data_IF_833157929686
#
_entry.id   IF_833157929686
#
_cell.length_a   1.000
_cell.length_b   1.000
_cell.length_c   1.000
_cell.angle_alpha   90.00
_cell.angle_beta   90.00
_cell.angle_gamma   90.00
#
_symmetry.space_group_name_H-M   'P 1'
#
loop_
_entity.id
_entity.type
_entity.pdbx_description
1 polymer ?
#
# COMPACT_ATOMS: atom_id res chain seq x y z
N UNK A 1 -18.85 -8.28 -16.86
CA UNK A 1 -18.03 -8.65 -16.77
C UNK A 1 -17.38 -7.65 -15.01
N UNK A 2 -16.99 -9.17 -14.35
CA UNK A 2 -16.83 -8.26 -13.52
C UNK A 2 -14.86 -7.57 -13.26
N UNK A 3 -15.37 -6.45 -12.53
CA UNK A 3 -14.11 -5.41 -12.77
C UNK A 3 -13.15 -6.35 -11.37
N UNK A 4 -11.77 -6.60 -11.52
CA UNK A 4 -10.94 -7.31 -10.40
C UNK A 4 -11.27 -5.84 -9.84
N UNK A 5 -10.90 -6.29 -8.20
CA UNK A 5 -10.83 -4.97 -7.29
C UNK A 5 -9.68 -4.48 -7.11
N UNK A 6 -9.13 -3.74 -6.59
CA UNK A 6 -7.93 -2.97 -6.83
C UNK A 6 -7.41 -2.25 -5.66
N UNK A 7 -6.37 -2.77 -4.84
CA UNK A 7 -5.99 -3.01 -3.80
C UNK A 7 -4.98 -2.07 -3.47
N UNK A 8 -4.51 -1.55 -2.75
CA UNK A 8 -2.94 -0.40 -2.17
C UNK A 8 -3.04 -1.31 -0.89
N UNK A 9 -1.15 -1.02 -1.63
CA UNK A 9 -0.63 -1.80 -0.53
C UNK A 9 -0.08 -0.51 0.37
N UNK A 10 -0.09 -0.88 2.10
CA UNK A 10 0.28 0.04 3.06
C UNK A 10 1.09 -0.33 3.97
N UNK A 11 2.59 -0.40 4.09
CA UNK A 11 3.41 -0.53 4.89
C UNK A 11 5.18 0.18 4.86
N UNK A 12 5.61 -0.16 5.84
CA UNK A 12 7.03 1.09 6.34
C UNK A 12 7.75 0.88 5.52
N UNK A 13 8.43 2.04 4.46
CA UNK A 13 9.25 1.81 3.92
C UNK A 13 10.21 2.92 3.95
N UNK A 14 10.13 3.95 5.22
CA UNK A 14 11.52 4.55 5.12
C UNK A 14 12.07 3.86 6.50
N UNK A 15 13.84 3.84 6.40
CA UNK A 15 14.44 3.23 7.09
C UNK A 15 14.75 1.92 6.93
N UNK A 16 14.02 1.50 5.80
CA UNK A 16 13.91 -0.56 5.85
C UNK A 16 14.98 -0.47 4.38
N UNK A 17 15.31 -1.74 4.43
CA UNK A 17 16.45 -2.05 3.74
C UNK A 17 15.89 -2.13 2.47
N UNK A 18 16.11 -1.61 1.73
CA UNK A 18 15.84 -1.65 0.39
C UNK A 18 14.49 -1.26 -0.07
N UNK A 19 14.42 -0.13 1.20
CA UNK A 19 12.79 0.42 1.26
C UNK A 19 11.55 -0.63 1.42
N UNK A 20 11.93 -1.79 1.94
CA UNK A 20 10.83 -3.31 2.00
C UNK A 20 10.19 -3.78 0.99
N UNK A 21 10.85 -3.48 -0.07
CA UNK A 21 10.65 -4.12 -1.23
C UNK A 21 10.53 -5.54 -1.49
N UNK A 22 11.10 -6.07 -0.40
CA UNK A 22 10.71 -7.59 -0.85
C UNK A 22 9.40 -8.16 0.02
N UNK A 23 9.02 -7.26 1.28
CA UNK A 23 7.66 -7.51 1.72
C UNK A 23 6.80 -6.99 0.63
N UNK A 24 6.39 -5.99 0.00
CA UNK A 24 5.69 -4.82 -1.00
C UNK A 24 5.62 -6.10 -2.40
N UNK A 25 6.66 -6.91 -2.57
CA UNK A 25 6.55 -7.58 -3.77
C UNK A 25 6.15 -8.82 -3.56
N UNK A 26 6.12 -9.61 -2.19
CA UNK A 26 5.81 -10.91 -1.54
C UNK A 26 4.09 -10.47 -1.72
N UNK A 27 3.52 -9.44 -0.76
CA UNK A 27 2.12 -9.47 -0.95
C UNK A 27 1.69 -8.84 -1.98
N UNK A 28 2.03 -7.98 -2.71
CA UNK A 28 1.72 -7.82 -3.90
C UNK A 28 1.08 -9.36 -4.98
N UNK A 29 2.28 -10.33 -4.91
CA UNK A 29 2.32 -11.39 -5.48
C UNK A 29 1.14 -12.63 -4.79
N UNK A 30 0.87 -12.35 -3.50
CA UNK A 30 0.02 -12.84 -2.67
C UNK A 30 -1.19 -12.45 -2.93
N UNK A 31 -1.84 -11.23 -3.51
CA UNK A 31 -3.21 -10.29 -3.81
C UNK A 31 -3.40 -10.52 -5.30
N UNK A 32 -2.53 -10.67 -5.90
CA UNK A 32 -2.41 -10.57 -7.68
C UNK A 32 -2.95 -12.36 -7.78
N UNK A 33 -2.38 -13.09 -6.81
CA UNK A 33 -3.06 -14.54 -7.07
C UNK A 33 -4.31 -14.48 -6.57
N UNK A 34 -5.00 -14.13 -5.99
CA UNK A 34 -6.10 -13.69 -5.26
C UNK A 34 -7.46 -13.00 -6.01
N UNK A 35 -6.66 -12.75 -7.41
CA UNK A 35 -7.37 -12.22 -8.68
C UNK A 35 -7.95 -10.59 -8.06
N UNK A 36 -6.70 -10.02 -7.50
CA UNK A 36 -6.58 -8.83 -7.23
C UNK A 36 -5.75 -7.82 -8.44
N UNK A 37 -6.36 -6.74 -8.95
CA UNK A 37 -5.24 -5.98 -9.23
C UNK A 37 -4.30 -4.88 -7.76
N UNK A 38 -2.97 -4.80 -7.74
CA UNK A 38 -2.68 -4.02 -6.65
C UNK A 38 -1.53 -2.81 -7.19
N UNK A 39 -1.44 -1.81 -6.35
CA UNK A 39 -0.98 -0.92 -6.19
C UNK A 39 0.02 -0.68 -5.55
N UNK A 40 1.11 -0.57 -5.77
CA UNK A 40 2.79 -1.10 -4.96
C UNK A 40 2.87 0.27 -5.15
N UNK A 41 3.30 1.05 -3.75
CA UNK A 41 3.85 2.45 -3.74
C UNK A 41 5.31 2.36 -3.92
N UNK A 42 5.64 2.01 -4.03
CA UNK A 42 6.96 1.47 -4.57
C UNK A 42 7.32 1.79 -5.69
N UNK A 43 6.58 1.41 -6.76
CA UNK A 43 6.30 1.73 -8.28
C UNK A 43 5.55 3.37 -8.63
N UNK A 44 5.84 4.08 -7.57
CA UNK A 44 4.68 5.52 -7.79
C UNK A 44 5.53 6.58 -7.33
N UNK A 45 6.33 6.32 -6.78
CA UNK A 45 7.35 7.15 -6.02
C UNK A 45 9.11 6.87 -6.19
N UNK A 46 9.76 7.44 -6.75
CA UNK A 46 11.54 8.04 -7.00
C UNK A 46 11.63 7.46 -5.33
N UNK A 47 12.76 7.10 -5.29
CA UNK A 47 13.64 7.10 -4.15
C UNK A 47 14.35 8.28 -3.62
N UNK A 48 14.35 9.38 -4.29
CA UNK A 48 15.03 10.10 -4.17
C UNK A 48 13.74 11.34 -3.67
N UNK A 49 12.64 10.87 -3.97
CA UNK A 49 11.15 12.21 -3.95
C UNK A 49 11.58 12.43 -2.23
N UNK A 50 11.03 13.52 -1.95
CA UNK A 50 10.10 13.81 -0.82
C UNK A 50 8.92 13.34 -0.14
N UNK A 51 9.48 13.36 1.20
CA UNK A 51 8.29 12.86 1.83
C UNK A 51 6.98 13.27 1.72
N UNK A 52 6.61 14.38 1.61
CA UNK A 52 5.53 15.24 0.84
C UNK A 52 5.24 14.98 -0.10
N UNK A 53 6.05 15.23 -1.07
CA UNK A 53 5.86 14.67 -2.71
C UNK A 53 5.51 13.18 -2.94
N UNK A 54 5.66 12.38 -1.93
CA UNK A 54 5.75 10.66 -1.89
C UNK A 54 4.44 10.75 -1.39
N UNK A 55 3.99 11.42 -0.62
CA UNK A 55 2.57 11.50 0.17
C UNK A 55 1.23 11.46 -0.54
N UNK A 56 1.68 12.99 -1.17
CA UNK A 56 0.51 13.05 -2.37
C UNK A 56 0.16 12.43 -3.17
N UNK A 57 1.69 11.90 -3.91
CA UNK A 57 1.36 11.21 -4.89
C UNK A 57 0.63 9.40 -4.71
N UNK A 58 1.14 9.43 -3.53
CA UNK A 58 0.08 7.69 -2.84
C UNK A 58 -1.26 8.07 -2.54
N UNK A 59 -1.71 9.18 -2.02
CA UNK A 59 -2.70 9.18 -1.18
C UNK A 59 -3.74 9.78 -2.65
N UNK A 60 -3.33 10.22 -4.07
CA UNK A 60 -4.01 10.88 -4.65
C UNK A 60 -4.40 9.08 -5.41
N UNK A 61 -3.60 7.74 -5.44
CA UNK A 61 -3.52 6.69 -5.73
C UNK A 61 -4.52 5.92 -4.64
N UNK A 62 -4.52 6.36 -3.93
CA UNK A 62 -5.61 5.72 -2.54
C UNK A 62 -7.15 5.63 -3.03
N UNK A 63 -7.04 7.06 -3.60
CA UNK A 63 -8.59 7.66 -4.26
C UNK A 63 -9.45 6.43 -5.39
N UNK A 64 -8.37 5.86 -6.12
CA UNK A 64 -8.57 5.10 -7.19
C UNK A 64 -8.86 3.92 -7.01
N UNK A 65 -8.33 3.30 -5.47
CA UNK A 65 -8.47 2.30 -5.26
C UNK A 65 -9.58 1.73 -4.27
N UNK A 66 -9.97 0.65 -4.39
CA UNK A 66 -11.16 -0.28 -3.70
C UNK A 66 -10.65 -0.66 -2.38
N UNK A 67 -9.77 -0.95 -1.85
CA UNK A 67 -9.40 -1.69 -1.00
C UNK A 67 -7.80 -0.83 -0.48
N UNK A 68 -7.67 -0.81 1.28
CA UNK A 68 -6.23 -0.70 1.42
C UNK A 68 -5.62 -1.79 2.22
N UNK A 69 -4.92 -3.27 2.29
CA UNK A 69 -4.47 -3.60 2.71
C UNK A 69 -2.94 -3.13 3.32
N UNK A 70 -2.66 -3.47 4.88
CA UNK A 70 -1.83 -2.80 5.76
C UNK A 70 -1.24 -4.10 5.77
N UNK A 71 0.23 -3.71 5.75
CA UNK A 71 1.73 -4.44 5.46
C UNK A 71 2.09 -4.85 7.07
N UNK A 72 2.67 -5.65 7.66
CA UNK A 72 3.14 -5.90 8.91
C UNK A 72 4.14 -4.87 9.31
N UNK A 73 4.06 -4.43 10.58
CA UNK A 73 5.10 -3.06 11.12
C UNK A 73 4.03 -2.21 10.41
N UNK A 74 2.76 -2.06 9.81
CA UNK A 74 2.36 -0.69 9.39
C UNK A 74 2.31 0.57 10.30
N UNK A 75 2.04 -0.40 11.50
CA UNK A 75 1.60 1.00 12.53
C UNK A 75 3.08 1.99 12.98
N UNK A 76 4.41 1.33 12.90
CA UNK A 76 5.53 1.95 12.94
C UNK A 76 5.50 3.21 11.76
N UNK A 77 4.91 3.01 10.96
CA UNK A 77 4.76 4.23 9.43
C UNK A 77 4.11 4.90 9.74
N UNK A 78 4.64 6.49 9.47
CA UNK A 78 3.57 7.56 9.30
C UNK A 78 3.12 7.37 7.95
N UNK A 79 3.73 7.69 6.85
CA UNK A 79 2.85 7.44 6.14
C UNK A 79 1.73 6.59 5.75
N UNK A 80 1.80 4.74 6.56
CA UNK A 80 1.19 4.10 6.18
C UNK A 80 -0.05 4.51 7.21
N UNK A 81 0.08 5.22 8.29
CA UNK A 81 -0.81 5.29 9.21
C UNK A 81 -1.96 6.67 8.21
N UNK A 82 -1.10 7.42 7.80
CA UNK A 82 -2.26 8.66 7.02
C UNK A 82 -2.72 7.81 6.15
N UNK A 83 -2.21 7.35 5.21
CA UNK A 83 -3.00 6.48 4.42
C UNK A 83 -3.87 5.58 5.01
N UNK A 84 -3.97 4.72 5.93
CA UNK A 84 -4.77 4.25 6.54
C UNK A 84 -5.97 5.46 6.74
N UNK A 85 -5.79 6.23 7.54
CA UNK A 85 -6.96 7.30 7.88
C UNK A 85 -7.59 8.11 6.71
N UNK A 86 -6.84 8.01 5.58
CA UNK A 86 -7.35 8.76 4.40
C UNK A 86 -8.64 7.29 3.68
N UNK A 87 -7.70 6.19 4.11
CA UNK A 87 -8.58 5.38 3.33
C UNK A 87 -9.91 5.05 3.63
N UNK A 88 -10.16 5.10 4.86
CA UNK A 88 -10.74 5.50 6.23
C UNK A 88 -12.05 6.24 5.52
N UNK A 89 -11.50 7.12 5.33
CA UNK A 89 -12.60 8.16 5.02
C UNK A 89 -13.07 8.53 3.97
N UNK A 90 -12.52 7.34 2.73
CA UNK A 90 -12.74 7.39 1.63
C UNK A 90 -13.77 6.39 1.84
N UNK A 91 -13.82 5.78 2.52
CA UNK A 91 -14.65 4.33 2.59
C UNK A 91 -14.31 3.37 1.99
N UNK A 92 -12.79 2.90 1.80
CA UNK A 92 -12.27 2.21 1.22
C UNK A 92 -12.60 0.54 2.50
N UNK A 93 -12.15 -0.71 2.39
CA UNK A 93 -12.29 -1.85 2.19
C UNK A 93 -10.76 -2.03 3.36
N UNK A 94 -10.48 -1.91 4.46
CA UNK A 94 -9.32 -2.01 4.92
C UNK A 94 -9.34 -3.64 5.62
N UNK A 95 -7.82 -4.21 4.96
CA UNK A 95 -7.34 -5.54 5.54
C UNK A 95 -5.93 -5.51 5.97
N UNK A 96 -5.83 -6.54 7.11
CA UNK A 96 -4.17 -6.42 7.50
C UNK A 96 -4.13 -8.03 6.75
N UNK A 97 -2.84 -7.99 6.01
CA UNK A 97 -2.34 -9.12 5.32
C UNK A 97 -2.17 -10.18 6.51
N UNK A 98 -1.92 -11.48 5.73
CA UNK A 98 -2.10 -12.50 6.65
C UNK A 98 -0.21 -12.66 6.87
N UNK A 99 0.22 -13.02 7.85
CA UNK A 99 1.75 -13.32 8.19
C UNK A 99 2.63 -14.54 7.19
N UNK A 100 2.53 -13.91 6.15
CA UNK A 100 3.58 -15.35 4.95
C UNK A 100 4.70 -15.60 5.88
N UNK A 101 5.30 -17.19 5.45
CA UNK A 101 6.09 -17.86 6.13
C UNK A 101 6.61 -18.36 4.94
#
# INVERSE_FOLDING_TARGET
MDRKPVAYLAGPVTGRPRRNLWAFLAYQEYLERQGRQVVNPLHLVRPTASWLGAMVRCLWHVTLCDELWLLPEWERSRGARLELRYARALGLRVREVPVLH
#
